data_IF_091315733362
#
_entry.id   IF_091315733362
#
_cell.length_a   1.000
_cell.length_b   1.000
_cell.length_c   1.000
_cell.angle_alpha   90.00
_cell.angle_beta   90.00
_cell.angle_gamma   90.00
#
_symmetry.space_group_name_H-M   'P 1'
#
loop_
_entity.id
_entity.type
_entity.pdbx_description
1 polymer ?
#
# COMPACT_ATOMS: atom_id res chain seq x y z
N UNK A 1 10.41 -6.85 -14.96
CA UNK A 1 9.10 -6.54 -15.37
C UNK A 1 8.31 -6.46 -14.51
N UNK A 2 7.02 -5.91 -14.69
CA UNK A 2 6.01 -6.72 -13.47
C UNK A 2 5.88 -5.70 -11.98
N UNK A 3 7.18 -4.49 -11.72
CA UNK A 3 7.26 -3.60 -10.87
C UNK A 3 6.22 -2.53 -10.97
N UNK A 4 5.97 -1.94 -9.91
CA UNK A 4 4.96 -0.65 -10.13
C UNK A 4 6.15 0.59 -10.66
N UNK A 5 5.50 0.79 -11.90
CA UNK A 5 6.50 1.75 -13.03
C UNK A 5 5.43 2.60 -13.60
N UNK A 6 5.58 3.79 -13.72
CA UNK A 6 3.95 4.65 -14.00
C UNK A 6 4.26 4.47 -15.72
N UNK A 7 5.37 5.10 -16.09
CA UNK A 7 5.54 4.98 -17.69
C UNK A 7 4.83 4.11 -18.10
N UNK A 8 4.72 2.63 -17.36
CA UNK A 8 3.70 1.59 -18.44
C UNK A 8 2.14 1.58 -17.97
N UNK A 9 1.91 2.46 -17.49
CA UNK A 9 0.55 2.36 -16.39
C UNK A 9 -0.13 3.46 -17.06
N UNK A 10 0.00 4.27 -17.44
CA UNK A 10 -0.85 5.61 -18.01
C UNK A 10 0.31 6.89 -18.74
N UNK A 11 -0.03 7.41 -19.68
CA UNK A 11 0.58 8.63 -20.36
C UNK A 11 1.15 9.66 -19.24
N UNK A 12 2.28 10.10 -19.56
CA UNK A 12 2.75 10.96 -18.64
C UNK A 12 4.11 12.14 -19.77
N UNK A 13 3.60 13.13 -18.87
CA UNK A 13 4.62 14.46 -19.59
C UNK A 13 6.04 13.82 -19.69
N UNK A 14 6.41 14.73 -20.82
CA UNK A 14 8.03 14.40 -21.00
C UNK A 14 8.07 12.93 -21.59
N UNK A 15 7.06 12.20 -21.96
CA UNK A 15 7.33 10.78 -22.53
C UNK A 15 6.65 10.56 -23.90
N UNK A 16 5.82 10.60 -23.29
CA UNK A 16 4.41 10.81 -24.77
C UNK A 16 4.51 11.41 -25.42
N UNK A 17 5.03 12.59 -24.93
CA UNK A 17 5.19 14.03 -25.65
C UNK A 17 6.44 14.72 -26.45
N UNK A 18 7.47 13.75 -25.74
CA UNK A 18 8.77 14.26 -25.92
C UNK A 18 8.81 14.54 -27.37
N UNK A 19 10.39 15.18 -27.36
CA UNK A 19 10.54 15.51 -28.59
C UNK A 19 11.22 14.32 -29.50
N UNK A 20 12.26 13.41 -28.89
CA UNK A 20 12.77 12.65 -29.65
C UNK A 20 12.64 11.35 -28.57
N UNK A 21 12.81 9.67 -29.44
CA UNK A 21 12.66 8.39 -29.04
C UNK A 21 13.47 8.96 -27.51
N UNK A 22 13.11 7.90 -26.61
CA UNK A 22 13.33 7.44 -25.36
C UNK A 22 14.22 6.50 -25.76
N UNK A 23 15.75 6.07 -25.16
CA UNK A 23 16.12 4.45 -24.98
C UNK A 23 15.71 3.99 -23.48
N UNK A 24 15.18 3.19 -23.36
CA UNK A 24 15.09 2.55 -21.93
C UNK A 24 16.13 0.96 -21.79
N UNK A 25 15.99 0.79 -20.65
CA UNK A 25 16.77 -0.71 -19.83
C UNK A 25 15.87 -1.58 -20.97
N UNK A 26 16.86 -2.19 -21.91
CA UNK A 26 15.76 -3.64 -21.89
C UNK A 26 15.62 -4.54 -20.68
N UNK A 27 14.35 -5.47 -21.05
CA UNK A 27 14.29 -6.23 -19.54
C UNK A 27 15.30 -7.20 -18.68
N UNK A 28 16.11 -7.66 -19.60
CA UNK A 28 17.43 -8.46 -19.54
C UNK A 28 18.61 -7.54 -19.17
N UNK A 29 18.88 -6.19 -19.40
CA UNK A 29 19.82 -5.56 -18.99
C UNK A 29 20.07 -5.42 -17.56
N UNK A 30 21.58 -5.86 -17.55
CA UNK A 30 22.77 -5.54 -16.24
C UNK A 30 23.31 -4.41 -15.97
N UNK A 31 23.22 -3.61 -17.23
CA UNK A 31 24.29 -2.14 -16.88
C UNK A 31 23.43 -0.97 -16.90
N UNK A 32 23.71 -0.05 -16.36
CA UNK A 32 23.08 1.46 -16.29
C UNK A 32 24.11 2.52 -17.63
N UNK A 33 24.96 1.63 -18.10
CA UNK A 33 25.38 2.66 -19.30
C UNK A 33 24.17 2.46 -20.64
N UNK A 34 23.90 3.91 -21.03
CA UNK A 34 22.30 3.86 -21.72
C UNK A 34 23.03 3.88 -23.24
N UNK A 35 24.29 4.02 -23.59
CA UNK A 35 24.72 3.90 -24.80
C UNK A 35 24.80 2.52 -25.15
N UNK A 36 24.69 0.85 -24.08
CA UNK A 36 24.81 -0.10 -24.77
C UNK A 36 23.62 -0.62 -25.38
N UNK A 37 23.91 -1.68 -26.35
CA UNK A 37 22.55 -2.36 -26.99
C UNK A 37 21.72 -2.74 -26.30
N UNK A 38 21.45 -3.09 -24.97
CA UNK A 38 21.19 -3.91 -24.01
C UNK A 38 20.09 -2.56 -23.00
N UNK A 39 20.42 -1.33 -23.39
CA UNK A 39 19.56 -0.36 -22.73
C UNK A 39 19.25 0.34 -24.05
N UNK A 40 18.34 -0.10 -25.38
CA UNK A 40 17.71 0.75 -26.22
C UNK A 40 16.86 0.12 -27.05
N UNK A 41 16.07 -0.08 -25.31
CA UNK A 41 14.78 -0.48 -26.03
C UNK A 41 13.86 0.12 -26.17
N UNK A 42 12.62 -0.14 -26.71
CA UNK A 42 11.26 0.84 -26.64
C UNK A 42 10.73 0.60 -25.51
N UNK A 43 9.86 1.46 -25.21
CA UNK A 43 8.92 1.81 -23.41
C UNK A 43 7.77 0.26 -23.45
N UNK A 44 7.23 -0.21 -24.89
CA UNK A 44 6.48 -1.42 -24.49
C UNK A 44 7.17 -2.59 -24.53
N UNK A 45 8.68 -2.62 -24.96
CA UNK A 45 9.95 -3.51 -24.51
C UNK A 45 9.84 -3.69 -23.40
N UNK A 46 10.74 -2.60 -22.44
CA UNK A 46 11.05 -2.71 -21.65
C UNK A 46 9.69 -3.21 -20.80
N UNK A 47 8.47 -2.75 -20.60
CA UNK A 47 7.21 -2.67 -20.00
C UNK A 47 6.60 -4.06 -20.52
N UNK A 48 6.74 -5.30 -21.50
CA UNK A 48 6.25 -6.21 -21.48
C UNK A 48 5.12 -6.69 -21.38
N UNK A 49 4.19 -7.92 -21.03
CA UNK A 49 3.36 -7.91 -21.04
C UNK A 49 1.54 -7.45 -22.10
N UNK A 50 2.42 -6.83 -23.03
CA UNK A 50 1.38 -5.80 -23.79
C UNK A 50 0.33 -4.99 -23.30
N UNK A 51 -0.27 -4.23 -23.91
CA UNK A 51 -1.15 -3.21 -23.35
C UNK A 51 -0.42 -1.74 -23.17
N UNK A 52 1.12 -1.75 -23.89
CA UNK A 52 1.60 -0.21 -23.70
C UNK A 52 1.79 -0.10 -25.17
N UNK A 53 1.11 1.20 -25.85
CA UNK A 53 1.72 1.17 -27.06
C UNK A 53 2.89 2.35 -27.15
N UNK A 54 3.66 2.26 -28.18
CA UNK A 54 4.99 3.14 -28.37
C UNK A 54 4.43 4.73 -27.96
N UNK A 55 4.76 5.57 -27.54
CA UNK A 55 4.67 7.21 -27.60
C UNK A 55 5.30 7.66 -28.63
N UNK A 56 3.81 8.54 -29.32
CA UNK A 56 4.10 9.31 -30.23
C UNK A 56 5.29 10.17 -30.50
N UNK A 57 5.99 10.67 -29.44
CA UNK A 57 7.10 11.52 -29.83
C UNK A 57 7.04 12.54 -30.17
N UNK A 58 6.07 13.60 -29.69
CA UNK A 58 5.48 14.56 -30.65
C UNK A 58 5.24 15.54 -30.32
N UNK A 59 5.92 16.60 -29.71
CA UNK A 59 5.69 17.71 -28.81
C UNK A 59 4.41 18.49 -28.76
N UNK A 60 3.52 18.64 -27.83
CA UNK A 60 2.45 19.16 -27.65
C UNK A 60 0.93 18.15 -28.02
N UNK A 61 1.77 16.81 -27.93
CA UNK A 61 0.42 15.20 -27.91
C UNK A 61 -0.20 15.34 -26.43
N UNK A 62 -1.23 15.27 -26.86
CA UNK A 62 -2.28 16.00 -25.33
C UNK A 62 -2.07 13.90 -24.48
N UNK A 63 -2.27 14.09 -23.34
CA UNK A 63 -1.86 13.44 -22.37
C UNK A 63 -3.13 12.31 -22.66
N UNK A 64 -4.55 12.41 -22.95
CA UNK A 64 -5.66 12.00 -23.07
C UNK A 64 -5.72 11.09 -24.09
N UNK A 65 -4.47 11.12 -25.02
CA UNK A 65 -4.31 10.59 -26.41
C UNK A 65 -4.23 8.87 -26.22
N UNK A 66 -5.47 8.15 -27.02
CA UNK A 66 -5.37 6.77 -27.44
C UNK A 66 -4.63 6.11 -28.39
N UNK A 67 -4.09 4.95 -28.51
CA UNK A 67 -3.82 4.11 -27.00
C UNK A 67 -3.04 4.65 -26.25
N UNK A 68 -3.48 4.43 -24.94
CA UNK A 68 -2.53 4.71 -23.54
C UNK A 68 -1.64 3.62 -23.09
N UNK A 69 -0.56 3.71 -21.94
CA UNK A 69 -0.07 2.15 -21.51
C UNK A 69 -1.60 2.26 -20.29
N UNK A 70 -1.69 0.78 -19.83
CA UNK A 70 -2.97 0.23 -19.46
C UNK A 70 -2.46 -0.96 -18.70
N UNK A 71 -1.44 -0.87 -17.84
CA UNK A 71 -0.88 -2.21 -17.03
C UNK A 71 -1.47 -1.45 -15.50
N UNK A 72 -2.66 -1.62 -15.07
CA UNK A 72 -3.43 -1.34 -14.01
C UNK A 72 -2.53 -2.68 -12.69
N UNK A 73 -2.54 -3.62 -13.45
CA UNK A 73 -2.12 -5.13 -12.25
C UNK A 73 -0.98 -4.85 -11.98
N UNK A 74 0.04 -3.72 -12.48
CA UNK A 74 0.76 -3.64 -11.90
C UNK A 74 0.86 -2.06 -10.23
N UNK A 75 -0.24 -2.51 -10.00
CA UNK A 75 -0.68 -2.13 -8.16
C UNK A 75 -1.22 -3.21 -7.33
N UNK A 76 -0.98 -4.26 -8.26
CA UNK A 76 -1.13 -5.59 -7.57
C UNK A 76 -0.14 -6.34 -6.97
N UNK A 77 0.71 -6.56 -8.66
CA UNK A 77 1.75 -8.19 -8.56
C UNK A 77 2.99 -7.34 -8.22
N UNK A 78 3.73 -6.46 -7.84
CA UNK A 78 4.58 -6.10 -7.17
C UNK A 78 4.52 -6.61 -5.63
N UNK A 79 3.55 -6.22 -5.26
CA UNK A 79 3.31 -7.03 -3.89
C UNK A 79 3.88 -8.09 -3.50
N UNK A 80 4.18 -8.85 -4.62
CA UNK A 80 4.73 -10.67 -4.49
C UNK A 80 5.76 -10.12 -4.87
N UNK A 81 6.91 -9.42 -5.79
CA UNK A 81 8.16 -8.84 -6.29
C UNK A 81 9.09 -8.18 -5.30
N UNK A 82 10.03 -9.00 -5.50
CA UNK A 82 11.37 -8.45 -4.54
C UNK A 82 12.44 -7.49 -5.22
N UNK A 83 12.98 -6.68 -4.91
CA UNK A 83 14.59 -6.13 -5.74
C UNK A 83 15.68 -7.08 -5.48
N UNK A 84 16.01 -8.04 -4.10
CA UNK A 84 17.30 -8.86 -3.98
C UNK A 84 16.68 -9.94 -2.81
N UNK A 85 17.87 -10.13 -2.32
CA UNK A 85 18.07 -11.29 -1.41
C UNK A 85 18.01 -10.60 0.09
N UNK A 86 18.46 -9.78 0.10
CA UNK A 86 18.51 -8.61 1.45
C UNK A 86 17.05 -8.09 1.77
N UNK A 87 16.47 -7.40 0.49
CA UNK A 87 14.93 -6.95 0.61
C UNK A 87 14.23 -8.26 0.69
N UNK A 88 13.54 -9.00 0.13
CA UNK A 88 12.77 -10.24 1.11
C UNK A 88 13.31 -10.51 2.28
N UNK A 89 14.55 -10.94 2.17
CA UNK A 89 14.93 -11.11 3.98
C UNK A 89 14.30 -10.18 4.79
N UNK A 90 14.57 -8.99 4.85
CA UNK A 90 13.52 -7.81 5.42
C UNK A 90 12.09 -8.21 5.36
N UNK A 91 11.66 -7.64 4.60
CA UNK A 91 9.89 -8.29 4.60
C UNK A 91 9.80 -9.59 4.92
N UNK A 92 10.54 -10.79 4.94
CA UNK A 92 9.30 -11.78 5.48
C UNK A 92 10.12 -11.98 6.94
N UNK A 93 11.63 -11.36 7.66
CA UNK A 93 11.47 -10.92 9.29
C UNK A 93 10.13 -10.22 9.83
N UNK A 94 9.66 -9.13 9.41
CA UNK A 94 8.74 -8.41 9.30
C UNK A 94 7.42 -9.33 9.00
N UNK A 95 7.58 -9.78 8.23
CA UNK A 95 6.01 -10.86 8.18
C UNK A 95 6.08 -11.81 9.02
N UNK A 96 6.81 -12.62 9.48
CA UNK A 96 6.64 -13.64 10.11
C UNK A 96 7.11 -13.62 11.24
N UNK A 97 7.36 -12.18 12.24
CA UNK A 97 7.29 -11.90 13.48
C UNK A 97 5.99 -10.99 13.88
N UNK A 98 5.77 -9.47 12.81
CA UNK A 98 4.75 -8.87 13.51
C UNK A 98 3.19 -9.66 12.60
N UNK A 99 3.50 -9.82 11.05
CA UNK A 99 2.66 -10.65 10.19
C UNK A 99 1.81 -11.91 11.26
N UNK A 100 2.72 -13.04 11.15
CA UNK A 100 2.10 -13.59 11.76
C UNK A 100 1.41 -13.41 13.32
N UNK A 101 1.82 -12.90 14.00
CA UNK A 101 1.26 -12.49 15.01
C UNK A 101 0.00 -11.55 15.29
N UNK A 102 -0.14 -10.80 14.02
CA UNK A 102 -1.40 -9.91 13.50
C UNK A 102 -2.27 -11.21 12.82
N UNK A 103 -1.82 -11.70 12.49
CA UNK A 103 -2.68 -13.14 11.33
C UNK A 103 -3.53 -13.77 12.70
N UNK A 104 -2.81 -14.17 13.88
CA UNK A 104 -2.97 -15.06 14.50
C UNK A 104 -3.87 -14.36 15.60
N UNK A 105 -4.29 -13.37 15.83
CA UNK A 105 -5.14 -12.43 16.36
C UNK A 105 -6.22 -11.94 15.90
N UNK A 106 -5.84 -11.56 14.62
CA UNK A 106 -7.26 -10.99 13.62
C UNK A 106 -7.65 -12.14 12.49
N UNK A 107 -7.36 -13.41 12.44
CA UNK A 107 -7.65 -14.24 11.77
C UNK A 107 -6.88 -13.87 10.08
N UNK A 108 -7.10 -14.90 9.56
CA UNK A 108 -5.90 -14.98 8.48
C UNK A 108 -7.29 -14.51 7.09
N UNK A 109 -8.33 -14.12 7.31
CA UNK A 109 -9.22 -13.49 5.96
C UNK A 109 -9.07 -11.89 6.39
N UNK A 110 -9.15 -11.62 7.92
CA UNK A 110 -9.25 -9.97 8.07
C UNK A 110 -7.57 -9.69 7.60
N UNK A 111 -6.88 -10.52 7.84
CA UNK A 111 -4.88 -10.16 8.13
C UNK A 111 -5.57 -10.02 6.43
N UNK A 112 -5.98 -10.48 5.40
CA UNK A 112 -5.46 -11.13 3.96
C UNK A 112 -5.96 -9.51 3.38
N UNK A 113 -7.22 -8.80 3.78
CA UNK A 113 -7.83 -7.93 3.09
C UNK A 113 -7.39 -6.70 3.67
N UNK A 114 -6.48 -6.74 5.25
CA UNK A 114 -5.95 -5.17 5.35
C UNK A 114 -4.48 -5.74 4.16
N UNK A 115 -3.57 -7.05 4.92
CA UNK A 115 -2.55 -6.66 3.54
C UNK A 115 -2.60 -6.35 2.50
N UNK A 116 -3.48 -6.85 1.38
CA UNK A 116 -3.54 -6.59 0.29
C UNK A 116 -4.24 -5.35 -0.26
N UNK A 117 -4.88 -4.50 0.85
CA UNK A 117 -5.71 -3.21 0.27
C UNK A 117 -4.79 -2.37 0.38
N UNK A 118 -3.52 -2.63 1.79
CA UNK A 118 -2.18 -1.95 2.64
C UNK A 118 -1.43 -1.69 1.18
N UNK A 119 -1.19 -2.62 0.32
CA UNK A 119 -0.21 -3.02 -0.54
C UNK A 119 -0.59 -2.37 -1.76
N UNK A 120 -1.76 -2.30 -1.87
CA UNK A 120 -3.07 -1.58 -3.23
C UNK A 120 -2.48 0.17 -2.90
N UNK A 121 -3.23 0.09 -1.95
CA UNK A 121 -3.05 1.69 -1.18
C UNK A 121 -2.05 2.50 -1.82
N UNK A 122 -0.89 1.52 -0.78
CA UNK A 122 0.77 2.21 -0.82
C UNK A 122 1.09 2.22 -2.23
N UNK A 123 0.88 1.27 -3.27
CA UNK A 123 1.35 1.34 -4.92
C UNK A 123 0.56 2.52 -5.43
N UNK A 124 -0.64 2.93 -4.95
CA UNK A 124 -1.32 3.68 -6.22
C UNK A 124 -0.55 4.77 -5.25
N UNK A 125 -0.57 5.76 -4.12
CA UNK A 125 0.09 6.85 -3.69
C UNK A 125 1.13 7.04 -4.15
N UNK A 126 1.96 6.06 -3.96
CA UNK A 126 3.37 5.72 -4.47
C UNK A 126 3.59 6.78 -6.29
N UNK A 127 2.21 5.87 -7.15
CA UNK A 127 2.14 6.10 -8.30
C UNK A 127 1.81 7.65 -8.32
N UNK A 128 1.33 7.93 -7.62
CA UNK A 128 0.98 9.51 -7.68
C UNK A 128 2.14 10.77 -7.61
N UNK A 129 2.98 10.29 -6.60
CA UNK A 129 3.94 10.75 -5.85
C UNK A 129 5.59 10.61 -6.07
N UNK A 130 5.57 9.33 -5.90
CA UNK A 130 6.64 8.97 -6.18
C UNK A 130 7.06 9.33 -7.51
N UNK A 131 8.93 9.00 -7.50
CA UNK A 131 9.50 9.49 -9.01
C UNK A 131 8.82 8.77 -10.04
N UNK A 132 8.90 9.32 -11.24
CA UNK A 132 8.25 8.40 -11.89
C UNK A 132 8.84 7.44 -13.00
N UNK A 133 10.12 7.52 -13.09
CA UNK A 133 11.01 6.74 -13.77
C UNK A 133 11.86 5.73 -12.61
N UNK A 134 11.50 5.46 -11.32
CA UNK A 134 12.05 4.24 -10.63
C UNK A 134 10.82 3.15 -10.44
N UNK A 135 11.12 1.84 -10.63
CA UNK A 135 10.22 1.13 -10.85
C UNK A 135 10.11 0.45 -9.00
N UNK A 136 9.21 0.15 -8.96
CA UNK A 136 8.68 0.13 -6.86
C UNK A 136 8.17 -1.58 -7.04
N UNK A 137 8.69 -1.91 -6.27
CA UNK A 137 8.39 -3.67 -5.73
C UNK A 137 8.29 -4.06 -3.98
N UNK A 138 8.04 -4.76 -3.69
CA UNK A 138 8.00 -5.35 -2.18
C UNK A 138 6.69 -5.13 -1.37
N UNK A 139 6.64 -6.01 -0.37
CA UNK A 139 5.51 -6.43 0.35
C UNK A 139 5.35 -5.26 1.50
N UNK A 140 6.36 -4.20 1.35
CA UNK A 140 6.87 -3.54 2.20
C UNK A 140 5.65 -2.54 2.73
N UNK A 141 4.91 -2.22 1.62
CA UNK A 141 3.90 -0.96 1.79
C UNK A 141 2.75 -2.15 2.63
N UNK A 142 2.36 -3.34 2.39
CA UNK A 142 1.38 -4.36 2.89
C UNK A 142 1.66 -4.23 4.69
N UNK A 143 2.74 -4.66 4.67
CA UNK A 143 3.74 -4.42 6.02
C UNK A 143 3.58 -3.34 6.73
N UNK A 144 4.20 -2.07 6.58
CA UNK A 144 3.63 -0.58 7.04
C UNK A 144 1.60 -0.85 7.69
N UNK A 145 0.92 -1.55 6.77
CA UNK A 145 -0.46 -1.81 6.95
C UNK A 145 -0.50 -2.75 8.40
N UNK A 146 0.38 -3.77 8.45
CA UNK A 146 0.27 -4.96 9.48
C UNK A 146 0.94 -3.47 11.00
N UNK A 147 2.32 -2.95 10.53
CA UNK A 147 2.65 -1.81 11.92
C UNK A 147 1.49 -0.71 12.59
N UNK A 148 1.05 -0.62 11.43
CA UNK A 148 -0.50 0.09 12.00
C UNK A 148 -1.53 -0.49 12.54
N UNK A 149 -1.82 -1.44 11.82
CA UNK A 149 -3.12 -2.62 13.34
C UNK A 149 -2.18 -3.16 14.18
N UNK A 150 -0.91 -3.26 14.37
CA UNK A 150 0.11 -3.33 15.88
C UNK A 150 -0.17 -1.92 16.50
N UNK A 151 -0.23 -0.96 16.30
CA UNK A 151 -0.20 0.45 16.60
C UNK A 151 -1.35 0.93 16.96
N UNK A 152 -2.64 0.42 16.50
CA UNK A 152 -4.13 0.63 16.68
C UNK A 152 -4.31 -0.42 17.56
N UNK A 153 -3.95 -1.70 17.30
CA UNK A 153 -4.28 -3.03 18.43
C UNK A 153 -3.66 -2.37 19.85
N UNK A 154 -2.73 -2.14 20.19
CA UNK A 154 -1.69 -1.51 20.87
C UNK A 154 -2.82 -0.51 22.03
N UNK A 155 -2.96 0.68 21.23
CA UNK A 155 -3.97 1.97 21.61
C UNK A 155 -5.29 1.31 22.31
N UNK A 156 -6.20 0.02 21.54
CA UNK A 156 -6.84 -0.65 22.04
C UNK A 156 -7.04 -1.33 22.76
N UNK A 157 -5.73 -1.82 23.38
CA UNK A 157 -5.66 -2.53 24.77
C UNK A 157 -4.34 -1.78 25.91
N UNK A 158 -4.58 -1.02 25.56
CA UNK A 158 -3.74 -0.04 26.47
C UNK A 158 -3.67 0.32 28.06
N UNK A 159 -4.92 -0.48 28.40
CA UNK A 159 -4.84 -0.41 30.03
C UNK A 159 -4.80 -1.91 30.28
N UNK A 160 -5.02 -3.04 29.74
CA UNK A 160 -4.36 -4.31 29.64
C UNK A 160 -3.19 -4.83 29.49
N UNK A 161 -2.27 -3.89 28.81
CA UNK A 161 -0.87 -4.31 28.62
C UNK A 161 0.15 -3.78 29.61
N UNK A 162 1.35 -5.14 29.99
CA UNK A 162 1.80 -4.81 31.21
C UNK A 162 2.96 -3.07 30.80
N UNK A 163 3.41 -2.84 29.99
CA UNK A 163 3.95 -1.73 29.31
C UNK A 163 3.90 -1.12 28.50
N UNK A 164 2.62 -0.39 27.88
CA UNK A 164 1.89 0.10 26.98
C UNK A 164 2.89 1.33 26.12
N UNK A 165 3.50 1.66 27.21
CA UNK A 165 4.34 3.20 27.20
C UNK A 165 5.95 2.54 26.65
N UNK A 166 6.13 1.32 26.76
CA UNK A 166 7.33 0.61 25.78
C UNK A 166 7.00 0.11 25.14
N UNK A 167 5.75 -0.76 24.79
CA UNK A 167 5.11 -1.46 23.44
C UNK A 167 4.96 0.10 22.66
N UNK A 168 4.74 1.39 22.97
CA UNK A 168 4.30 2.20 21.98
C UNK A 168 5.38 2.82 21.72
N UNK A 169 6.63 2.91 22.68
CA UNK A 169 8.26 3.53 22.24
C UNK A 169 8.68 2.61 21.09
N UNK A 170 8.47 1.57 21.14
CA UNK A 170 9.18 0.27 20.27
C UNK A 170 8.47 0.46 18.95
N UNK A 171 7.25 0.21 18.91
CA UNK A 171 6.58 0.67 17.48
C UNK A 171 7.09 2.24 16.80
N UNK A 172 6.89 2.98 17.47
CA UNK A 172 7.61 4.54 16.99
C UNK A 172 8.69 4.28 16.44
N UNK A 173 9.59 4.02 17.11
CA UNK A 173 11.27 3.38 16.90
C UNK A 173 11.22 2.83 15.70
N UNK A 174 10.73 1.54 15.55
CA UNK A 174 10.16 1.23 14.54
C UNK A 174 9.90 1.58 12.80
N UNK A 175 8.91 2.38 13.02
CA UNK A 175 7.58 3.42 12.17
C UNK A 175 8.96 4.40 11.48
N UNK A 176 9.69 5.24 12.66
CA UNK A 176 11.04 6.13 12.25
C UNK A 176 12.19 5.29 11.55
N UNK A 177 12.72 4.50 11.99
CA UNK A 177 13.44 3.70 11.62
C UNK A 177 13.12 3.44 9.94
N UNK A 178 12.05 2.84 9.88
CA UNK A 178 11.47 2.50 8.88
C UNK A 178 11.07 3.32 7.83
N UNK A 179 10.69 4.55 8.16
CA UNK A 179 10.57 5.28 7.27
C UNK A 179 11.86 6.38 6.84
N UNK A 180 12.95 6.58 7.92
CA UNK A 180 14.30 7.14 7.58
C UNK A 180 15.27 6.30 6.38
N UNK A 181 15.06 4.66 6.40
CA UNK A 181 15.24 3.96 6.11
C UNK A 181 15.00 4.51 4.45
N UNK A 182 13.66 4.21 4.22
CA UNK A 182 13.02 5.01 2.68
C UNK A 182 13.15 5.89 2.54
N UNK A 183 14.24 6.45 2.47
CA UNK A 183 14.54 7.84 2.29
C UNK A 183 15.78 7.65 1.11
N UNK A 184 16.57 5.96 0.88
CA UNK A 184 17.52 5.66 1.21
C UNK A 184 17.24 5.28 -1.03
N UNK A 185 17.64 5.65 -1.71
CA UNK A 185 17.70 5.56 -3.06
C UNK A 185 17.25 3.91 -3.49
N UNK A 186 16.05 3.97 -4.52
CA UNK A 186 15.29 3.11 -4.41
C UNK A 186 14.29 2.70 -3.90
N UNK A 187 13.51 3.15 -2.89
CA UNK A 187 12.57 2.72 -1.69
C UNK A 187 11.34 3.91 -2.15
N UNK A 188 10.30 3.11 -1.79
CA UNK A 188 9.01 4.01 -2.12
C UNK A 188 8.21 4.09 -0.55
N UNK A 189 8.89 5.82 -0.14
CA UNK A 189 8.33 5.57 1.27
C UNK A 189 6.21 6.49 0.90
N UNK A 190 6.18 6.54 -0.35
CA UNK A 190 4.92 6.92 -0.48
C UNK A 190 4.13 5.82 -0.34
N UNK A 191 4.41 4.41 -0.95
CA UNK A 191 4.24 3.31 -0.73
C UNK A 191 3.69 3.01 0.73
N UNK A 192 4.97 2.87 1.58
CA UNK A 192 4.91 3.18 2.63
C UNK A 192 4.22 3.74 3.71
N UNK A 193 3.70 5.25 3.19
CA UNK A 193 2.96 6.07 4.09
C UNK A 193 1.44 5.91 3.56
N UNK A 194 1.63 5.13 2.01
CA UNK A 194 -0.05 4.78 2.01
C UNK A 194 -0.65 3.77 2.26
N UNK A 195 0.25 2.37 2.89
CA UNK A 195 0.20 1.33 3.17
C UNK A 195 0.07 1.91 4.61
N UNK A 196 0.93 2.23 5.86
CA UNK A 196 0.27 2.44 7.32
C UNK A 196 -1.16 3.75 7.05
N UNK A 197 -1.33 4.62 6.28
CA UNK A 197 -2.88 4.85 6.49
C UNK A 197 -3.84 4.38 6.01
N UNK A 198 -3.68 3.26 4.85
CA UNK A 198 -4.56 2.58 4.92
C UNK A 198 -5.19 1.02 5.87
N UNK A 199 -3.98 0.76 6.62
CA UNK A 199 -3.39 0.08 7.91
C UNK A 199 -4.59 0.89 9.25
N UNK A 200 -4.01 1.75 9.41
CA UNK A 200 -4.71 2.57 10.17
C UNK A 200 -6.40 2.50 9.73
N UNK A 201 -6.83 2.58 8.67
CA UNK A 201 -8.23 3.58 8.24
C UNK A 201 -8.99 1.62 8.36
N UNK A 202 -8.46 0.65 7.51
CA UNK A 202 -9.00 -0.50 7.75
C UNK A 202 -8.59 -1.13 9.20
N UNK A 203 -7.92 -1.11 9.71
CA UNK A 203 -7.89 -1.33 11.21
C UNK A 203 -8.83 -0.86 12.58
N UNK A 204 -9.55 0.19 12.08
CA UNK A 204 -10.63 0.49 12.79
C UNK A 204 -11.73 0.00 12.65
N UNK A 205 -12.10 -0.57 11.05
CA UNK A 205 -13.56 -1.32 10.62
C UNK A 205 -13.09 -2.86 11.08
N UNK A 206 -11.70 -3.37 10.87
CA UNK A 206 -12.16 -4.72 11.07
C UNK A 206 -11.53 -5.40 12.30
N UNK A 207 -10.58 -4.50 13.22
CA UNK A 207 -10.01 -4.82 15.00
C UNK A 207 -11.33 -5.10 15.66
N UNK A 208 -11.54 -5.58 16.43
CA UNK A 208 -12.60 -5.58 17.40
C UNK A 208 -12.66 -4.05 18.35
N UNK A 209 -13.33 -4.04 18.89
CA UNK A 209 -13.53 -2.51 19.82
C UNK A 209 -12.80 -2.62 20.49
N UNK A 210 -12.31 -1.14 21.07
CA UNK A 210 -11.84 -0.96 22.11
C UNK A 210 -12.02 -1.69 23.24
N UNK A 211 -11.06 -2.56 24.01
CA UNK A 211 -11.30 -2.89 24.98
C UNK A 211 -11.89 -2.65 26.33
N UNK A 212 -11.92 -0.96 26.45
CA UNK A 212 -12.16 0.17 27.74
C UNK A 212 -13.93 0.15 26.82
N UNK A 213 -14.20 0.27 25.30
CA UNK A 213 -14.88 0.55 25.09
C UNK A 213 -16.06 -0.77 25.54
N UNK A 214 -15.15 -2.07 25.44
CA UNK A 214 -16.25 -3.65 25.21
C UNK A 214 -16.87 -3.62 26.81
N UNK A 215 -15.95 -2.95 27.71
CA UNK A 215 -16.39 -3.52 29.19
C UNK A 215 -17.29 -2.73 28.89
N UNK A 216 -17.72 -1.30 28.44
CA UNK A 216 -18.58 -0.56 28.91
C UNK A 216 -19.60 -0.59 28.18
N UNK A 217 -19.76 -1.56 26.92
CA UNK A 217 -20.98 -2.33 26.14
C UNK A 217 -21.81 -3.45 26.67
N UNK A 218 -20.76 -4.67 27.35
CA UNK A 218 -20.84 -5.28 28.05
C UNK A 218 -20.61 -6.90 26.75
N UNK A 219 -19.51 -6.56 26.18
CA UNK A 219 -18.79 -7.85 25.05
C UNK A 219 -17.50 -8.12 25.62
N UNK A 220 -17.58 -8.48 27.03
CA UNK A 220 -16.59 -9.37 27.33
C UNK A 220 -15.98 -10.68 26.70
N UNK A 221 -15.68 -10.92 25.57
CA UNK A 221 -15.35 -11.82 24.95
C UNK A 221 -13.56 -11.38 24.61
N UNK A 222 -12.29 -12.40 24.82
CA UNK A 222 -11.27 -11.69 24.42
C UNK A 222 -10.66 -12.52 23.44
N UNK A 223 -10.52 -11.61 22.73
CA UNK A 223 -9.47 -11.83 21.25
C UNK A 223 -9.26 -13.44 21.15
N UNK A 224 -8.73 -13.56 22.15
CA UNK A 224 -8.40 -15.34 22.32
C UNK A 224 -9.65 -16.20 21.99
N UNK A 225 -10.64 -15.71 22.90
CA UNK A 225 -11.36 -16.66 22.73
C UNK A 225 -12.78 -17.01 21.99
N UNK A 226 -12.96 -15.51 20.91
CA UNK A 226 -13.82 -15.34 19.50
C UNK A 226 -13.10 -16.46 18.36
N UNK A 227 -12.24 -17.31 19.16
CA UNK A 227 -11.29 -18.29 17.93
C UNK A 227 -12.34 -19.65 18.46
N UNK A 228 -13.13 -19.58 19.49
CA UNK A 228 -13.87 -21.02 19.89
C UNK A 228 -15.77 -20.16 18.98
N UNK A 229 -15.33 -20.74 17.48
CA UNK A 229 -16.65 -21.54 16.86
C UNK A 229 -16.37 -21.80 15.62
N UNK A 230 -14.82 -21.41 15.36
CA UNK A 230 -14.47 -22.12 14.27
C UNK A 230 -13.37 -23.52 13.74
N UNK A 231 -13.36 -23.48 15.20
CA UNK A 231 -12.68 -25.20 14.92
C UNK A 231 -13.67 -26.31 13.65
N UNK A 232 -12.62 -26.78 13.10
CA UNK A 232 -12.98 -27.75 12.15
C UNK A 232 -14.01 -29.29 12.92
N UNK A 233 -15.44 -28.78 12.61
CA UNK A 233 -16.71 -29.22 12.62
C UNK A 233 -16.85 -29.31 12.18
N UNK A 234 -17.67 -30.58 11.11
CA UNK A 234 -19.10 -30.46 10.69
C UNK A 234 -20.07 -29.56 10.57
N UNK A 235 -20.80 -29.53 9.94
CA UNK A 235 -22.56 -29.38 9.58
C UNK A 235 -22.82 -27.89 9.85
N UNK A 236 -22.76 -27.16 8.64
CA UNK A 236 -23.98 -26.70 7.84
C UNK A 236 -25.38 -25.63 8.59
N UNK A 237 -24.62 -24.95 9.28
CA UNK A 237 -24.87 -23.77 10.16
C UNK A 237 -24.80 -22.82 9.61
N UNK A 238 -25.57 -22.09 9.09
CA UNK A 238 -25.38 -20.16 8.61
C UNK A 238 -24.92 -19.53 9.61
N UNK A 239 -24.31 -18.71 9.50
CA UNK A 239 -24.55 -17.65 10.80
C UNK A 239 -25.40 -16.87 11.20
N UNK A 240 -25.05 -17.02 12.72
CA UNK A 240 -26.38 -16.46 13.22
C UNK A 240 -27.28 -15.07 12.54
N UNK A 241 -26.90 -14.16 12.22
CA UNK A 241 -27.08 -13.05 11.73
C UNK A 241 -28.24 -13.40 10.28
N UNK A 242 -28.15 -14.65 9.54
CA UNK A 242 -28.57 -14.75 8.11
C UNK A 242 -29.67 -15.50 8.95
N UNK A 243 -29.99 -15.82 10.28
CA UNK A 243 -30.96 -16.83 10.40
C UNK A 243 -31.90 -15.87 11.65
N UNK A 244 -31.38 -14.49 12.05
CA UNK A 244 -32.10 -13.85 12.65
C UNK A 244 -31.73 -12.49 12.50
N UNK A 245 -31.81 -11.51 11.39
CA UNK A 245 -30.95 -10.13 11.39
C UNK A 245 -31.26 -8.57 11.98
N UNK A 246 -32.74 -9.23 12.70
CA UNK A 246 -33.29 -8.52 13.68
C UNK A 246 -32.64 -8.34 14.99
N UNK A 247 -32.35 -9.85 15.55
CA UNK A 247 -32.12 -9.87 16.97
C UNK A 247 -30.70 -9.44 16.95
N UNK A 248 -29.72 -9.16 15.93
CA UNK A 248 -28.75 -8.46 15.83
C UNK A 248 -28.46 -7.30 16.38
N UNK A 249 -29.76 -6.10 16.32
CA UNK A 249 -29.58 -5.17 16.62
C UNK A 249 -30.40 -5.33 17.69
N UNK A 250 -31.24 -5.71 18.13
CA UNK A 250 -31.73 -5.61 19.51
C UNK A 250 -31.19 -5.37 21.04
N UNK A 251 -31.24 -4.17 21.67
CA UNK A 251 -30.90 -4.63 23.04
C UNK A 251 -29.43 -3.59 22.81
N UNK A 252 -28.66 -3.17 21.82
CA UNK A 252 -27.97 -2.17 21.90
C UNK A 252 -27.42 -1.30 22.30
N UNK A 253 -26.34 -0.87 23.50
CA UNK A 253 -26.49 0.11 23.69
C UNK A 253 -26.02 2.07 23.04
N UNK A 254 -25.88 3.15 23.49
CA UNK A 254 -25.64 4.07 22.53
C UNK A 254 -24.33 4.27 21.89
N UNK A 255 -23.51 3.90 22.66
CA UNK A 255 -22.03 3.26 22.40
C UNK A 255 -21.38 2.51 21.41
N UNK A 256 -22.52 1.39 21.28
CA UNK A 256 -22.16 0.71 20.33
C UNK A 256 -22.40 1.18 18.69
N UNK A 257 -23.61 1.65 18.73
CA UNK A 257 -23.97 2.91 17.64
C UNK A 257 -22.91 3.63 16.95
N UNK A 258 -22.39 4.60 18.25
CA UNK A 258 -21.51 5.35 18.32
C UNK A 258 -20.10 4.90 17.25
N UNK A 259 -19.81 3.68 17.79
CA UNK A 259 -18.03 3.04 17.25
C UNK A 259 -18.72 2.87 16.22
N UNK A 260 -19.99 1.95 15.84
CA UNK A 260 -19.92 1.76 14.33
C UNK A 260 -20.49 2.77 13.57
N UNK A 261 -20.89 3.85 13.50
CA UNK A 261 -20.78 4.84 12.59
C UNK A 261 -19.45 5.71 12.49
N UNK A 262 -18.50 5.39 13.72
CA UNK A 262 -17.24 5.76 13.45
C UNK A 262 -16.26 4.59 12.74
N UNK A 263 -16.65 3.75 12.36
CA UNK A 263 -16.35 2.69 11.35
C UNK A 263 -16.98 2.48 9.83
N UNK A 264 -18.26 2.67 9.89
CA UNK A 264 -18.54 3.47 8.45
C UNK A 264 -18.11 4.58 8.26
N UNK A 265 -17.92 5.72 9.05
CA UNK A 265 -16.78 6.75 8.49
C UNK A 265 -15.75 6.46 8.03
N UNK A 266 -14.57 5.79 9.00
CA UNK A 266 -14.21 5.42 8.13
C UNK A 266 -13.83 4.47 6.91
N UNK A 267 -14.37 3.57 6.42
CA UNK A 267 -14.16 3.21 5.52
C UNK A 267 -14.84 3.70 4.43
N UNK A 268 -15.94 5.38 4.71
CA UNK A 268 -16.18 5.81 3.60
C UNK A 268 -14.99 6.80 3.03
N UNK A 269 -14.16 7.02 3.86
CA UNK A 269 -13.33 8.23 3.69
C UNK A 269 -11.96 7.27 2.97
N UNK A 270 -11.48 5.88 3.31
CA UNK A 270 -11.06 5.11 2.89
C UNK A 270 -11.46 5.35 1.39
N UNK A 271 -12.63 4.96 1.29
CA UNK A 271 -12.93 4.40 -0.50
C UNK A 271 -13.08 5.94 -1.26
N UNK A 272 -13.60 6.93 -0.31
CA UNK A 272 -13.25 8.34 -1.02
C UNK A 272 -11.75 8.60 -1.71
N UNK A 273 -10.80 8.54 -0.40
CA UNK A 273 -9.82 9.01 -0.32
C UNK A 273 -8.67 7.67 -1.69
N UNK A 274 -9.50 6.58 -1.69
CA UNK A 274 -8.22 5.93 -3.24
C UNK A 274 -9.67 5.46 -4.30
N UNK A 275 -10.42 6.53 -4.55
CA UNK A 275 -11.46 7.09 -5.74
C UNK A 275 -10.56 8.27 -5.94
N UNK A 276 -10.23 9.30 -5.45
CA UNK A 276 -9.53 10.46 -5.51
C UNK A 276 -8.15 10.06 -6.16
N UNK A 277 -7.19 9.50 -5.72
CA UNK A 277 -6.01 8.60 -5.72
C UNK A 277 -6.23 8.27 -7.05
N UNK A 278 -6.62 7.71 -7.36
CA UNK A 278 -7.14 6.34 -8.75
C UNK A 278 -7.30 8.10 -9.57
N UNK A 279 -8.20 8.49 -9.40
CA UNK A 279 -8.91 9.86 -10.38
C UNK A 279 -7.63 10.89 -10.68
N UNK A 280 -6.85 11.07 -9.54
CA UNK A 280 -5.75 12.02 -9.45
C UNK A 280 -4.50 10.99 -10.69
N UNK A 281 -3.99 10.02 -10.45
CA UNK A 281 -3.34 8.96 -11.22
C UNK A 281 -3.33 8.93 -12.87
N UNK A 282 -4.80 8.89 -13.01
CA UNK A 282 -5.20 8.56 -14.64
C UNK A 282 -6.10 10.06 -15.02
N UNK A 283 -6.45 10.89 -14.64
CA UNK A 283 -6.84 11.68 -15.20
C UNK A 283 -6.35 13.31 -14.38
N UNK A 284 -6.50 13.68 -13.13
CA UNK A 284 -5.76 14.99 -12.99
C UNK A 284 -4.76 15.24 -12.99
N UNK A 285 -3.36 14.36 -13.21
CA UNK A 285 -1.78 13.65 -12.95
C UNK A 285 -1.25 15.25 -12.29
N UNK A 286 -2.11 15.38 -10.64
CA UNK A 286 -1.52 16.55 -10.38
C UNK A 286 -0.34 16.17 -8.89
N UNK A 287 0.77 16.15 -9.53
CA UNK A 287 2.18 16.31 -8.76
C UNK A 287 2.49 17.75 -7.69
N UNK A 288 3.30 17.18 -6.69
CA UNK A 288 4.08 18.45 -5.46
C UNK A 288 5.26 18.56 -6.04
N UNK A 289 5.94 19.63 -6.01
CA UNK A 289 7.25 19.66 -6.17
C UNK A 289 7.94 19.46 -4.72
N UNK A 290 7.48 19.12 -3.57
CA UNK A 290 8.35 18.92 -2.41
C UNK A 290 8.58 17.48 -2.62
N UNK A 291 7.51 16.43 -2.78
CA UNK A 291 7.03 14.94 -2.51
C UNK A 291 8.25 14.16 -2.86
N UNK A 292 9.17 14.79 -3.65
CA UNK A 292 10.79 14.44 -3.82
C UNK A 292 10.91 13.53 -2.76
N UNK A 293 11.13 15.18 -1.38
CA UNK A 293 11.99 14.40 -0.38
C UNK A 293 11.15 13.81 0.60
N UNK A 294 10.16 13.29 0.47
CA UNK A 294 9.80 12.15 1.29
C UNK A 294 10.35 11.05 0.86
N UNK A 295 10.73 10.52 -0.63
CA UNK A 295 11.61 9.77 -0.71
C UNK A 295 12.92 9.24 -1.14
N UNK A 296 13.41 10.85 -0.73
CA UNK A 296 14.70 10.82 -1.09
C UNK A 296 15.72 11.87 0.21
N UNK A 297 17.02 11.96 0.29
CA UNK A 297 17.35 13.53 0.88
C UNK A 297 17.99 13.76 -0.45
N UNK A 298 18.29 15.50 0.16
CA UNK A 298 19.42 16.60 -1.10
C UNK A 298 20.79 16.05 -1.04
N UNK A 299 21.10 14.85 -0.99
CA UNK A 299 22.10 14.50 -0.72
C UNK A 299 23.05 14.04 -2.20
N UNK A 300 23.84 14.29 -2.50
CA UNK A 300 24.39 13.23 -3.24
C UNK A 300 23.76 13.32 -4.51
N UNK A 301 22.89 14.05 -5.00
CA UNK A 301 21.40 13.37 -5.99
C UNK A 301 20.84 12.81 -6.28
N UNK A 302 20.92 12.02 -4.70
CA UNK A 302 19.59 11.15 -4.25
C UNK A 302 18.43 11.15 -5.28
N UNK A 303 17.90 12.84 -4.86
CA UNK A 303 16.66 13.22 -4.99
C UNK A 303 16.51 12.77 -7.20
N UNK A 304 17.62 12.98 -7.63
CA UNK A 304 17.48 13.03 -9.00
C UNK A 304 17.62 11.98 -9.65
N UNK A 305 17.91 10.60 -8.76
CA UNK A 305 18.24 9.32 -9.65
C UNK A 305 16.23 9.01 -9.98
N UNK A 306 16.40 8.56 -10.74
CA UNK A 306 15.14 7.97 -11.56
C UNK A 306 13.82 9.06 -11.56
N UNK A 307 13.97 10.51 -11.21
CA UNK A 307 13.73 11.21 -11.97
C UNK A 307 13.85 11.72 -13.32
N UNK A 308 13.12 11.09 -14.49
CA UNK A 308 13.77 11.50 -15.83
C UNK A 308 13.67 12.56 -16.37
N UNK A 309 15.21 13.27 -16.33
CA UNK A 309 16.00 14.21 -16.83
C UNK A 309 14.69 14.54 -18.01
N UNK A 310 13.73 14.95 -18.34
CA UNK A 310 12.71 15.54 -19.10
C UNK A 310 13.46 16.79 -19.84
N UNK A 311 14.48 17.00 -20.96
CA UNK A 311 14.50 17.97 -21.48
C UNK A 311 13.34 19.11 -21.50
N UNK A 312 13.39 20.52 -20.82
CA UNK A 312 12.52 21.20 -21.22
C UNK A 312 12.27 22.17 -22.62
#
# INVERSE_FOLDING_TARGET
MGARFVPCMHNLDGIQNAAQPIPWPCPSSKSTDANLPENQCTLSQLCGFGGVPEPAYRPGTPLDTQPAPNQWYRFIIPIFMHAGLIHIGFNMLLQLTLGRDMEKSIGSIRFFLVYMSAGIFGFVMGGNFAATGIASTGASGSLFGVIALTLLDLLYSWKDRVNPVKDLAFIILDVVISFVLGLLPGLDNFSHIGGFLMGLGLGVCVLHSPNSLRRRIGEDVPYANSQVSGGFAAQGTPPSFVKNPIGFFKGRKPLWWAWWLIRAGALVVVLVVFILLLNNFYVYRVTCSWCKYLSCLPVSNWCDIGNLQLPS
#
